data_IF_051187419144
#
_entry.id   IF_051187419144
#
_cell.length_a   1.000
_cell.length_b   1.000
_cell.length_c   1.000
_cell.angle_alpha   90.00
_cell.angle_beta   90.00
_cell.angle_gamma   90.00
#
_symmetry.space_group_name_H-M   'P 1'
#
loop_
_entity.id
_entity.type
_entity.pdbx_description
1 polymer ?
#
# COMPACT_ATOMS: atom_id res chain seq x y z
N UNK A 1 -6.39 -0.26 -5.74
CA UNK A 1 -5.51 -0.58 -4.23
C UNK A 1 -4.45 0.69 -4.27
N UNK A 2 -3.70 0.73 -5.64
CA UNK A 2 -3.00 2.32 -5.23
C UNK A 2 -3.77 3.57 -4.87
N UNK A 3 -4.38 3.47 -5.89
CA UNK A 3 -4.71 5.27 -5.97
C UNK A 3 -5.94 5.48 -4.58
N UNK A 4 -6.29 4.18 -3.97
CA UNK A 4 -6.99 4.65 -2.98
C UNK A 4 -5.89 5.05 -1.96
N UNK A 5 -5.02 4.37 -1.76
CA UNK A 5 -3.64 4.88 -0.81
C UNK A 5 -3.15 5.79 -1.03
N UNK A 6 -2.93 6.30 -2.42
CA UNK A 6 -2.91 7.94 -2.42
C UNK A 6 -3.60 8.77 -2.46
N UNK A 7 -5.03 8.41 -2.44
CA UNK A 7 -6.10 9.09 -1.85
C UNK A 7 -5.96 9.89 -0.16
N UNK A 8 -5.53 8.74 0.53
CA UNK A 8 -5.56 8.65 1.40
C UNK A 8 -4.32 9.55 2.12
N UNK A 9 -3.46 9.28 1.66
CA UNK A 9 -2.15 9.92 1.76
C UNK A 9 -2.27 11.64 1.30
N UNK A 10 -2.67 11.83 0.19
CA UNK A 10 -2.90 13.29 -0.34
C UNK A 10 -3.87 14.09 0.57
N UNK A 11 -4.64 13.44 1.36
CA UNK A 11 -5.51 13.80 2.30
C UNK A 11 -4.94 14.36 3.88
N UNK A 12 -4.17 13.46 4.17
CA UNK A 12 -3.62 13.63 5.42
C UNK A 12 -2.07 14.19 5.55
N UNK A 13 -1.77 14.06 4.33
CA UNK A 13 0.03 14.15 3.71
C UNK A 13 -0.15 15.17 2.61
N UNK A 14 -0.44 16.15 3.07
CA UNK A 14 -0.30 17.18 1.27
C UNK A 14 0.90 17.22 0.63
N UNK A 15 2.17 17.13 1.17
CA UNK A 15 3.46 17.11 1.19
C UNK A 15 3.88 16.07 0.56
N UNK A 16 3.30 14.45 0.78
CA UNK A 16 3.85 13.74 0.17
C UNK A 16 4.45 12.75 -0.71
N UNK A 17 5.57 12.53 -1.00
CA UNK A 17 6.17 12.22 -2.30
C UNK A 17 5.21 11.04 -3.04
N UNK A 18 4.43 11.35 -3.77
CA UNK A 18 3.47 10.60 -4.75
C UNK A 18 4.35 9.60 -5.68
N UNK A 19 5.30 10.02 -5.61
CA UNK A 19 6.00 8.77 -7.05
C UNK A 19 7.12 7.46 -6.09
N UNK A 20 7.37 8.43 -4.73
CA UNK A 20 8.03 7.81 -3.77
C UNK A 20 7.24 6.36 -3.59
N UNK A 21 6.00 6.73 -3.28
CA UNK A 21 4.98 5.87 -2.84
C UNK A 21 4.31 4.52 -3.71
N UNK A 22 4.58 5.24 -5.21
CA UNK A 22 4.24 4.73 -6.33
C UNK A 22 5.05 3.50 -6.64
N UNK A 23 6.85 3.89 -6.19
CA UNK A 23 7.85 2.79 -6.16
C UNK A 23 7.81 2.01 -5.26
N UNK A 24 7.58 2.05 -3.99
CA UNK A 24 7.31 1.94 -3.48
C UNK A 24 5.74 0.13 -3.23
N UNK A 25 4.99 1.11 -3.96
CA UNK A 25 3.97 0.09 -3.78
C UNK A 25 4.19 -1.13 -4.71
N UNK A 26 4.71 -0.39 -5.98
CA UNK A 26 5.10 -1.65 -6.99
C UNK A 26 6.11 -2.35 -6.24
N UNK A 27 7.35 -2.07 -6.29
CA UNK A 27 8.21 -3.15 -5.63
C UNK A 27 7.55 -3.95 -4.38
N UNK A 28 6.73 -3.38 -3.63
CA UNK A 28 6.43 -4.50 -2.43
C UNK A 28 5.04 -5.53 -3.39
N UNK A 29 4.49 -5.17 -4.12
CA UNK A 29 3.31 -5.95 -4.89
C UNK A 29 4.29 -7.07 -5.81
N UNK A 30 4.99 -6.45 -6.98
CA UNK A 30 6.29 -7.34 -7.08
C UNK A 30 6.49 -8.51 -6.69
N UNK A 31 7.41 -7.79 -5.44
CA UNK A 31 7.36 -8.99 -4.60
C UNK A 31 6.72 -10.25 -4.04
N UNK A 32 5.38 -9.69 -3.66
CA UNK A 32 4.81 -10.66 -2.97
C UNK A 32 3.48 -11.13 -4.35
N UNK A 33 3.70 -11.12 -5.38
CA UNK A 33 2.69 -11.39 -6.32
C UNK A 33 2.31 -12.29 -6.42
N UNK A 34 3.03 -13.54 -6.01
CA UNK A 34 2.84 -15.21 -6.33
C UNK A 34 3.09 -15.84 -4.75
N UNK A 35 3.02 -14.83 -4.03
CA UNK A 35 2.67 -15.39 -2.50
C UNK A 35 1.21 -15.37 -2.05
N UNK A 36 0.78 -16.33 -1.09
CA UNK A 36 -0.56 -16.64 -0.33
C UNK A 36 -0.06 -17.08 0.81
N UNK A 37 -1.17 -16.22 1.71
CA UNK A 37 -1.30 -17.13 2.76
C UNK A 37 -1.81 -18.11 3.21
N UNK A 38 -1.79 -18.50 4.16
CA UNK A 38 -2.42 -20.21 4.39
C UNK A 38 -3.65 -20.13 4.18
N UNK A 39 -4.54 -18.79 4.10
CA UNK A 39 -5.42 -18.68 4.10
C UNK A 39 -6.01 -19.25 2.61
N UNK A 40 -4.99 -18.45 1.60
CA UNK A 40 -5.24 -18.76 0.52
C UNK A 40 -5.38 -17.28 -0.04
N UNK A 41 -5.62 -16.17 0.96
CA UNK A 41 -5.16 -15.03 0.46
C UNK A 41 -3.88 -14.32 0.22
N UNK A 42 -4.20 -13.43 -1.43
CA UNK A 42 -2.93 -12.75 -1.80
C UNK A 42 -2.02 -12.52 -0.36
N UNK A 43 -0.61 -12.54 -0.19
CA UNK A 43 -0.38 -12.25 0.57
C UNK A 43 0.24 -9.85 0.82
N UNK A 44 0.04 -9.88 -0.61
CA UNK A 44 0.31 -8.59 -0.68
C UNK A 44 -1.00 -7.57 0.32
N UNK A 45 -2.14 -8.49 0.42
CA UNK A 45 -3.49 -7.96 1.15
C UNK A 45 -3.10 -7.08 2.64
N UNK A 46 -2.00 -8.41 2.99
CA UNK A 46 -1.89 -7.70 4.58
C UNK A 46 -1.03 -6.60 4.47
N UNK A 47 -0.25 -6.39 3.64
CA UNK A 47 0.99 -5.12 3.75
C UNK A 47 0.33 -3.75 3.56
N UNK A 48 -0.63 -3.85 2.10
CA UNK A 48 -1.28 -3.20 2.03
C UNK A 48 -2.25 -2.32 2.62
N UNK A 49 -2.85 -3.51 3.59
CA UNK A 49 -3.90 -2.88 4.53
C UNK A 49 -3.27 -2.09 5.92
N UNK A 50 -2.25 -2.72 6.28
CA UNK A 50 -1.32 -1.68 7.19
C UNK A 50 -0.88 -0.79 6.55
N UNK A 51 -0.71 -0.37 5.54
CA UNK A 51 -0.34 0.94 4.91
C UNK A 51 -1.27 1.64 4.97
N UNK A 52 -2.58 1.30 4.58
CA UNK A 52 -3.50 2.02 5.20
C UNK A 52 -3.94 2.25 5.90
N UNK A 53 -4.09 1.82 7.40
CA UNK A 53 -4.43 1.88 8.45
C UNK A 53 -3.39 3.36 9.03
N UNK A 54 -2.10 3.00 8.60
CA UNK A 54 -1.16 3.60 9.15
C UNK A 54 -1.26 5.18 8.63
N UNK A 55 -2.11 5.63 6.67
CA UNK A 55 -1.95 6.93 6.29
C UNK A 55 -3.04 7.17 7.30
N UNK A 56 -4.43 7.05 7.29
CA UNK A 56 -5.58 6.86 8.33
C UNK A 56 -4.84 7.95 9.03
N UNK A 57 -4.07 7.73 9.82
CA UNK A 57 -3.47 8.16 11.24
C UNK A 57 -2.50 9.23 11.55
N UNK A 58 -1.63 9.08 10.45
CA UNK A 58 -1.16 10.06 10.31
C UNK A 58 -1.54 11.80 9.55
#
# INVERSE_FOLDING_TARGET
MLEDLLKICRTNLPSVNEELIKKAFQLSFESHKNDFRASGEPYFNHPYEVAMIVAREI
#
